data_IF_641203189221
#
_entry.id   IF_641203189221
#
_cell.length_a   1.000
_cell.length_b   1.000
_cell.length_c   1.000
_cell.angle_alpha   90.00
_cell.angle_beta   90.00
_cell.angle_gamma   90.00
#
_symmetry.space_group_name_H-M   'P 1'
#
loop_
_entity.id
_entity.type
_entity.pdbx_description
1 polymer ?
#
# COMPACT_ATOMS: atom_id res chain seq x y z
N UNK A 1 -2.35 -26.11 -7.01
CA UNK A 1 -2.67 -25.48 -8.62
C UNK A 1 -2.84 -23.71 -8.01
N UNK A 2 -2.73 -23.43 -9.39
CA UNK A 2 -2.88 -22.25 -9.12
C UNK A 2 -4.41 -21.22 -9.77
N UNK A 3 -4.84 -20.09 -9.33
CA UNK A 3 -5.59 -19.50 -9.76
C UNK A 3 -5.65 -19.33 -11.24
N UNK A 4 -6.60 -20.01 -11.86
CA UNK A 4 -6.79 -19.79 -14.08
C UNK A 4 -6.87 -17.77 -13.83
N UNK A 5 -7.48 -16.90 -13.02
CA UNK A 5 -8.19 -16.04 -13.36
C UNK A 5 -7.12 -15.34 -13.01
N UNK A 6 -5.86 -15.21 -11.57
CA UNK A 6 -4.79 -14.40 -11.33
C UNK A 6 -3.74 -14.49 -12.48
N UNK A 7 -3.74 -16.09 -13.35
CA UNK A 7 -2.79 -16.09 -14.36
C UNK A 7 -2.94 -15.10 -15.88
N UNK A 8 -4.63 -15.33 -15.70
CA UNK A 8 -5.40 -14.12 -17.00
C UNK A 8 -4.78 -12.81 -16.69
N UNK A 9 -5.45 -12.51 -15.62
CA UNK A 9 -4.53 -10.82 -14.79
C UNK A 9 -3.22 -10.73 -15.26
N UNK A 10 -2.64 -11.31 -14.71
CA UNK A 10 -1.20 -11.32 -14.74
C UNK A 10 -0.47 -11.24 -16.77
N UNK A 11 -1.33 -11.99 -17.32
CA UNK A 11 -1.04 -11.50 -19.17
C UNK A 11 -1.50 -10.12 -18.93
N UNK A 12 -2.64 -9.93 -19.06
CA UNK A 12 -3.35 -8.53 -19.17
C UNK A 12 -2.41 -7.46 -18.24
N UNK A 13 -2.02 -7.77 -17.48
CA UNK A 13 -1.03 -6.50 -16.86
C UNK A 13 0.26 -6.75 -17.37
N UNK A 14 0.86 -7.59 -18.09
CA UNK A 14 2.11 -7.57 -18.91
C UNK A 14 1.39 -6.42 -20.44
N UNK A 15 0.37 -6.93 -21.13
CA UNK A 15 -0.32 -6.26 -22.01
C UNK A 15 -0.19 -4.85 -22.04
N UNK A 16 -0.90 -4.25 -20.64
CA UNK A 16 -0.73 -3.07 -20.08
C UNK A 16 0.15 -2.42 -20.37
N UNK A 17 1.36 -2.85 -19.48
CA UNK A 17 2.56 -2.49 -19.32
C UNK A 17 3.39 -2.06 -20.76
N UNK A 18 3.44 -2.96 -21.45
CA UNK A 18 4.13 -2.88 -23.26
C UNK A 18 3.35 -1.64 -23.80
N UNK A 19 1.88 -1.73 -23.50
CA UNK A 19 0.62 -0.92 -24.04
C UNK A 19 1.36 0.85 -23.94
N UNK A 20 2.10 1.02 -22.78
CA UNK A 20 2.82 2.23 -21.36
C UNK A 20 3.76 2.49 -22.10
N UNK A 21 4.58 1.30 -22.30
CA UNK A 21 5.58 1.50 -22.89
C UNK A 21 5.82 1.93 -24.47
N UNK A 22 5.62 0.98 -24.99
CA UNK A 22 4.88 1.76 -26.97
C UNK A 22 4.58 3.37 -26.96
N UNK A 23 3.36 3.73 -25.84
CA UNK A 23 2.90 4.66 -25.71
C UNK A 23 4.10 5.52 -25.04
N UNK A 24 5.10 5.67 -24.78
CA UNK A 24 6.11 6.27 -24.27
C UNK A 24 5.50 7.09 -22.69
N UNK A 25 4.55 6.35 -22.30
CA UNK A 25 3.95 6.63 -20.99
C UNK A 25 4.77 5.78 -19.76
N UNK A 26 5.74 4.76 -19.84
CA UNK A 26 5.80 4.17 -19.01
C UNK A 26 7.36 3.27 -19.39
N UNK A 27 8.00 2.74 -18.44
CA UNK A 27 9.42 2.38 -18.84
C UNK A 27 8.95 0.42 -19.32
N UNK A 28 9.92 -0.32 -19.65
CA UNK A 28 9.95 -1.26 -20.59
C UNK A 28 9.37 -2.33 -19.21
N UNK A 29 8.22 -3.13 -19.56
CA UNK A 29 8.45 -4.25 -18.37
C UNK A 29 9.84 -5.31 -17.90
N UNK A 30 9.67 -5.28 -16.60
CA UNK A 30 10.66 -5.97 -16.35
C UNK A 30 10.13 -7.23 -15.33
N UNK A 31 10.50 -8.44 -15.67
CA UNK A 31 10.30 -9.54 -15.21
C UNK A 31 10.16 -9.80 -13.69
N UNK A 32 9.04 -10.15 -12.76
CA UNK A 32 8.82 -10.50 -11.76
C UNK A 32 10.41 -11.35 -10.94
N UNK A 33 10.85 -11.17 -9.76
CA UNK A 33 11.74 -12.06 -9.41
C UNK A 33 11.59 -12.16 -8.15
N UNK A 34 11.78 -13.31 -7.32
CA UNK A 34 11.45 -13.79 -6.01
C UNK A 34 12.32 -12.74 -4.94
N UNK A 35 12.82 -11.88 -5.20
CA UNK A 35 14.08 -11.22 -4.89
C UNK A 35 13.02 -9.81 -4.97
N UNK A 36 12.06 -9.73 -5.67
CA UNK A 36 11.23 -8.27 -5.12
C UNK A 36 10.85 -7.80 -3.99
N UNK A 37 10.96 -6.89 -3.53
CA UNK A 37 10.61 -6.03 -2.52
C UNK A 37 9.29 -6.25 -1.81
N UNK A 38 7.96 -6.56 -2.87
CA UNK A 38 6.77 -6.89 -3.03
C UNK A 38 6.82 -7.52 -3.66
N UNK A 39 5.93 -8.70 -3.26
CA UNK A 39 5.15 -10.40 -3.92
C UNK A 39 3.67 -9.69 -3.93
N UNK A 40 3.57 -9.94 -5.05
CA UNK A 40 1.93 -9.52 -5.33
C UNK A 40 1.43 -11.00 -6.42
N UNK A 41 -0.03 -10.84 -6.33
CA UNK A 41 -1.18 -11.35 -7.29
C UNK A 41 -2.47 -10.69 -7.61
N UNK A 42 -2.90 -10.51 -8.76
CA UNK A 42 -4.32 -10.17 -8.16
C UNK A 42 -5.18 -10.69 -8.95
N UNK A 43 -6.30 -11.07 -8.33
CA UNK A 43 -7.36 -11.89 -8.91
C UNK A 43 -8.89 -11.47 -9.21
N UNK A 44 -9.67 -11.14 -10.47
CA UNK A 44 -10.84 -10.62 -10.79
C UNK A 44 -11.94 -11.44 -9.93
N UNK A 45 -12.77 -10.81 -9.79
CA UNK A 45 -14.28 -11.10 -9.11
C UNK A 45 -15.44 -11.94 -10.42
N UNK A 46 -15.55 -12.81 -10.60
CA UNK A 46 -16.21 -13.87 -11.66
C UNK A 46 -17.64 -14.59 -10.62
N UNK A 47 -18.09 -13.78 -11.76
CA UNK A 47 -19.79 -14.40 -11.08
C UNK A 47 -20.32 -16.10 -11.98
N UNK A 48 -20.40 -17.16 -11.82
CA UNK A 48 -20.68 -17.99 -12.35
C UNK A 48 -21.86 -18.86 -12.30
N UNK A 49 -22.83 -19.38 -12.54
CA UNK A 49 -23.75 -19.88 -12.41
C UNK A 49 -24.17 -20.11 -10.33
N UNK A 50 -24.29 -18.43 -9.70
CA UNK A 50 -25.17 -18.16 -8.53
C UNK A 50 -23.46 -18.05 -7.89
N UNK A 51 -22.45 -19.10 -7.99
CA UNK A 51 -21.31 -18.50 -7.23
C UNK A 51 -20.59 -17.49 -7.72
N UNK A 52 -19.85 -17.26 -6.62
CA UNK A 52 -19.27 -15.98 -6.61
C UNK A 52 -17.64 -16.55 -5.90
N UNK A 53 -16.81 -15.82 -6.65
CA UNK A 53 -15.32 -16.57 -6.47
C UNK A 53 -14.37 -16.05 -5.42
N UNK A 54 -14.89 -15.10 -5.22
CA UNK A 54 -14.29 -13.27 -3.90
C UNK A 54 -15.40 -12.99 -3.05
N UNK A 55 -15.45 -12.94 -2.21
CA UNK A 55 -16.55 -13.31 -0.85
C UNK A 55 -15.89 -12.23 0.23
N UNK A 56 -16.78 -10.91 0.89
CA UNK A 56 -16.30 -11.10 2.12
C UNK A 56 -17.47 -11.75 2.98
N UNK A 57 -16.95 -12.81 4.30
CA UNK A 57 -18.28 -12.64 5.44
C UNK A 57 -17.05 -12.56 6.36
N UNK A 58 -17.95 -11.49 7.28
CA UNK A 58 -17.57 -11.03 8.64
C UNK A 58 -15.92 -10.80 8.72
N UNK A 59 -15.44 -11.56 9.40
CA UNK A 59 -13.78 -11.25 9.22
C UNK A 59 -13.54 -12.12 8.28
N UNK A 60 -13.85 -12.49 7.39
CA UNK A 60 -12.61 -13.37 6.34
C UNK A 60 -13.30 -12.92 4.87
N UNK A 61 -12.48 -13.63 3.94
CA UNK A 61 -12.22 -13.04 2.76
C UNK A 61 -12.25 -14.24 2.44
N UNK A 62 -13.18 -14.67 1.43
CA UNK A 62 -13.12 -15.95 0.30
C UNK A 62 -12.36 -15.87 -0.93
N UNK A 63 -11.13 -16.06 -1.51
CA UNK A 63 -10.83 -16.29 -2.32
C UNK A 63 -10.32 -17.71 -3.19
N UNK A 64 -10.27 -17.59 -4.44
CA UNK A 64 -10.30 -18.69 -5.34
C UNK A 64 -8.73 -19.62 -4.94
N UNK A 65 -9.36 -20.82 -4.66
CA UNK A 65 -7.81 -21.99 -4.48
C UNK A 65 -7.95 -21.69 -2.67
N UNK A 66 -7.73 -20.36 -2.02
CA UNK A 66 -7.36 -20.43 -0.52
C UNK A 66 -8.48 -20.65 -0.13
N UNK A 67 -9.91 -20.41 -0.18
CA UNK A 67 -11.24 -20.32 0.42
C UNK A 67 -11.35 -19.70 1.61
N UNK A 68 -11.92 -19.68 2.33
CA UNK A 68 -12.37 -18.32 3.68
C UNK A 68 -10.68 -18.23 4.46
N UNK A 69 -10.06 -17.27 3.69
CA UNK A 69 -8.96 -16.39 4.54
C UNK A 69 -9.58 -15.35 5.78
N UNK A 70 -8.89 -15.40 6.66
CA UNK A 70 -8.62 -14.41 8.08
C UNK A 70 -8.47 -12.86 7.80
N UNK A 71 -9.24 -12.15 7.87
CA UNK A 71 -8.90 -10.80 7.62
C UNK A 71 -8.84 -10.03 8.94
N UNK A 72 -8.43 -8.81 9.43
CA UNK A 72 -8.52 -7.77 9.62
C UNK A 72 -9.12 -6.64 9.09
N UNK A 73 -10.32 -6.34 8.92
CA UNK A 73 -11.15 -5.10 8.51
C UNK A 73 -10.74 -3.57 8.74
N UNK A 74 -9.83 -3.07 8.00
CA UNK A 74 -9.28 -1.67 8.37
C UNK A 74 -10.49 -0.61 8.28
N UNK A 75 -11.30 -1.10 7.17
CA UNK A 75 -12.74 -0.42 6.86
C UNK A 75 -13.86 -1.22 6.26
N UNK A 76 -15.16 -0.68 6.01
CA UNK A 76 -16.10 -1.33 5.28
C UNK A 76 -15.80 -1.49 3.84
N UNK A 77 -16.32 -2.60 3.20
CA UNK A 77 -15.81 -2.63 2.16
C UNK A 77 -17.42 -1.95 1.13
N UNK A 78 -17.80 -0.99 0.80
CA UNK A 78 -19.00 -0.49 0.48
C UNK A 78 -18.86 -0.61 -1.19
N UNK A 79 -19.96 -0.82 -2.31
CA UNK A 79 -19.72 -1.10 -3.46
C UNK A 79 -19.76 -2.43 -4.02
N UNK A 80 -19.51 -2.56 -5.21
CA UNK A 80 -19.30 -3.85 -5.74
C UNK A 80 -17.77 -4.42 -6.05
N UNK A 81 -17.23 -5.33 -5.82
CA UNK A 81 -15.89 -5.99 -5.68
C UNK A 81 -15.71 -6.24 -7.23
N UNK A 82 -14.78 -5.76 -7.76
CA UNK A 82 -14.36 -6.23 -8.71
C UNK A 82 -12.99 -6.80 -9.06
N UNK A 83 -11.76 -6.91 -8.55
CA UNK A 83 -10.32 -7.26 -7.84
C UNK A 83 -9.95 -7.15 -6.63
N UNK A 84 -9.31 -8.21 -6.31
CA UNK A 84 -8.34 -7.98 -5.39
C UNK A 84 -7.13 -8.53 -5.74
N UNK A 85 -5.99 -7.69 -4.89
CA UNK A 85 -4.85 -7.82 -5.14
C UNK A 85 -3.87 -8.31 -3.77
N UNK A 86 -3.56 -9.67 -3.55
CA UNK A 86 -3.12 -10.10 -2.14
C UNK A 86 -1.61 -9.72 -3.08
N UNK A 87 -0.80 -8.91 -1.87
CA UNK A 87 0.68 -8.81 -1.57
C UNK A 87 1.12 -9.13 -0.12
N UNK A 88 2.59 -9.44 -0.35
CA UNK A 88 3.27 -9.50 0.67
C UNK A 88 4.50 -8.73 0.80
N UNK A 89 4.57 -8.28 2.17
CA UNK A 89 5.69 -7.73 2.17
C UNK A 89 7.03 -7.71 2.63
N UNK A 90 8.04 -7.37 2.96
CA UNK A 90 9.27 -7.74 3.40
C UNK A 90 9.35 -7.93 4.65
N UNK A 91 8.62 -7.26 5.67
CA UNK A 91 8.64 -7.88 6.95
C UNK A 91 7.67 -9.08 6.78
N UNK A 92 7.18 -9.79 5.94
CA UNK A 92 6.22 -10.87 6.10
C UNK A 92 4.95 -10.91 6.72
N UNK A 93 4.15 -9.69 5.60
CA UNK A 93 2.87 -9.15 6.53
C UNK A 93 2.27 -9.31 5.26
N UNK A 94 1.04 -9.68 5.05
CA UNK A 94 0.48 -9.86 4.21
C UNK A 94 -1.13 -8.56 4.16
N UNK A 95 -1.43 -8.52 2.76
CA UNK A 95 -2.31 -7.11 2.67
C UNK A 95 -3.26 -7.77 1.24
N UNK A 96 -4.53 -7.62 1.60
CA UNK A 96 -5.35 -7.70 0.58
C UNK A 96 -6.14 -6.13 0.34
N UNK A 97 -5.57 -5.97 -1.39
CA UNK A 97 -6.20 -4.36 -1.93
C UNK A 97 -7.64 -4.86 -2.60
N UNK A 98 -8.68 -4.20 -1.81
CA UNK A 98 -9.74 -4.38 -3.15
C UNK A 98 -10.52 -3.49 -3.71
N UNK A 99 -10.39 -3.33 -4.86
CA UNK A 99 -10.90 -2.61 -5.88
C UNK A 99 -12.26 -2.91 -5.86
N UNK A 100 -13.20 -1.55 -5.02
CA UNK A 100 -14.66 -1.57 -5.39
C UNK A 100 -15.38 -0.38 -6.47
N UNK A 101 -16.40 -0.84 -7.03
CA UNK A 101 -17.17 0.13 -8.15
C UNK A 101 -18.58 0.81 -6.77
N UNK A 102 -18.22 1.77 -6.83
CA UNK A 102 -19.04 2.78 -5.57
C UNK A 102 -19.41 4.12 -6.39
N UNK A 103 -20.59 4.40 -5.75
CA UNK A 103 -21.64 5.68 -6.21
C UNK A 103 -20.49 6.98 -5.39
N UNK A 104 -19.93 7.77 -5.68
CA UNK A 104 -19.35 8.78 -5.14
C UNK A 104 -20.24 10.20 -5.55
N UNK A 105 -20.63 10.53 -4.16
CA UNK A 105 -21.32 11.58 -4.14
C UNK A 105 -20.57 13.25 -4.22
N UNK A 106 -20.76 13.57 -5.30
CA UNK A 106 -20.22 14.86 -5.29
C UNK A 106 -20.39 15.83 -4.42
N UNK A 107 -18.99 16.55 -3.71
CA UNK A 107 -18.73 17.25 -2.54
C UNK A 107 -19.04 18.91 -3.20
N UNK A 108 -19.75 19.68 -2.16
CA UNK A 108 -20.25 21.13 -2.30
C UNK A 108 -18.75 21.28 -2.91
N UNK A 109 -18.53 22.35 -3.84
CA UNK A 109 -17.02 23.00 -4.13
C UNK A 109 -17.65 24.33 -3.26
N UNK A 110 -16.29 24.80 -2.56
CA UNK A 110 -16.19 25.47 -1.90
C UNK A 110 -15.14 26.84 -2.13
N UNK A 111 -15.31 28.09 -2.42
CA UNK A 111 -14.55 28.88 -3.00
C UNK A 111 -12.92 29.35 -1.83
N UNK A 112 -12.89 28.33 -0.89
CA UNK A 112 -11.67 28.85 -0.11
C UNK A 112 -10.68 28.34 -0.60
N UNK A 113 -9.58 29.33 -0.97
CA UNK A 113 -8.31 28.50 -1.20
C UNK A 113 -7.10 28.64 -0.16
N UNK A 114 -5.77 27.89 0.03
CA UNK A 114 -5.62 27.85 1.25
C UNK A 114 -3.84 27.79 0.43
N UNK A 115 -2.74 28.91 0.61
CA UNK A 115 -1.40 28.49 -0.24
C UNK A 115 -0.64 27.54 1.02
N UNK A 116 0.11 26.46 1.06
CA UNK A 116 1.13 25.39 1.64
C UNK A 116 2.19 25.62 1.43
N UNK A 117 3.14 26.06 2.32
CA UNK A 117 4.90 25.75 1.62
C UNK A 117 4.96 24.57 2.73
N UNK A 118 6.01 23.60 2.10
CA UNK A 118 6.22 22.42 2.88
C UNK A 118 7.94 22.50 2.85
N UNK A 119 8.14 22.25 4.12
CA UNK A 119 9.99 22.85 4.78
C UNK A 119 10.52 21.44 5.73
N UNK A 120 11.69 21.76 5.92
CA UNK A 120 12.67 20.71 6.23
C UNK A 120 12.10 21.17 8.30
N UNK A 121 12.27 22.08 8.48
CA UNK A 121 12.39 22.74 9.62
C UNK A 121 10.58 22.45 10.46
N UNK A 122 9.75 22.78 9.70
CA UNK A 122 8.22 22.60 9.89
C UNK A 122 7.85 21.92 8.54
N UNK A 123 6.94 20.85 8.65
CA UNK A 123 6.52 20.22 8.07
C UNK A 123 5.04 20.88 6.88
N UNK A 124 4.77 21.76 7.60
CA UNK A 124 3.83 22.55 6.41
C UNK A 124 3.39 23.63 6.95
N UNK A 125 3.15 25.14 6.50
CA UNK A 125 2.82 26.47 6.88
C UNK A 125 1.91 26.42 6.11
N UNK A 126 0.61 27.15 6.07
CA UNK A 126 -0.23 27.51 5.76
C UNK A 126 -0.41 28.65 5.34
N UNK A 127 -1.05 29.46 4.83
CA UNK A 127 -1.67 30.92 4.91
C UNK A 127 -2.83 31.47 5.78
N UNK A 128 -3.40 30.31 6.24
CA UNK A 128 -4.87 30.37 7.15
C UNK A 128 -3.70 30.37 8.59
N UNK A 129 -2.34 30.68 8.96
CA UNK A 129 -1.27 30.66 10.33
C UNK A 129 -1.25 28.94 10.64
N UNK A 130 -2.10 28.10 10.00
CA UNK A 130 -2.04 26.68 10.55
C UNK A 130 -0.31 26.12 10.05
N UNK A 131 0.83 25.59 11.39
CA UNK A 131 1.78 24.94 11.47
C UNK A 131 1.47 23.80 11.82
N UNK A 132 2.27 22.60 10.97
CA UNK A 132 2.53 21.12 11.22
C UNK A 132 3.96 21.22 11.51
N UNK A 133 4.32 20.75 12.98
CA UNK A 133 5.75 20.17 13.19
C UNK A 133 6.36 19.30 12.45
N UNK A 134 7.36 19.01 11.99
CA UNK A 134 8.05 18.11 11.62
C UNK A 134 8.74 17.05 12.58
N UNK A 135 7.74 15.83 12.59
CA UNK A 135 7.96 15.15 13.68
C UNK A 135 8.99 13.88 13.60
N UNK A 136 10.35 13.79 12.27
CA UNK A 136 11.58 13.66 12.37
C UNK A 136 11.97 11.82 12.44
N UNK A 137 10.45 11.35 11.93
CA UNK A 137 10.37 10.07 12.28
C UNK A 137 11.51 9.10 11.96
N UNK A 138 12.32 9.06 11.01
CA UNK A 138 13.72 8.70 10.44
C UNK A 138 14.74 9.06 11.47
N UNK A 139 15.31 10.01 11.67
CA UNK A 139 16.05 11.00 13.03
C UNK A 139 16.20 9.68 13.80
N UNK A 140 14.49 9.70 14.73
CA UNK A 140 14.32 8.37 15.70
C UNK A 140 14.38 7.21 15.86
N UNK A 141 14.57 6.59 14.79
CA UNK A 141 15.18 5.72 14.24
C UNK A 141 16.39 5.16 14.06
N UNK A 142 17.03 5.95 13.52
CA UNK A 142 18.10 6.30 12.62
C UNK A 142 19.12 5.12 13.76
N UNK A 143 19.45 5.84 14.71
CA UNK A 143 20.64 5.05 15.69
C UNK A 143 20.20 3.29 15.56
N UNK A 144 18.71 2.84 15.44
CA UNK A 144 18.96 1.68 16.01
C UNK A 144 18.65 0.79 14.36
N UNK A 145 18.36 1.51 13.17
CA UNK A 145 18.55 1.12 12.04
C UNK A 145 20.07 1.05 11.45
N UNK A 146 21.26 2.00 11.62
CA UNK A 146 21.90 1.25 12.10
C UNK A 146 23.09 0.38 12.69
N UNK A 147 22.82 0.26 13.85
CA UNK A 147 22.94 -0.87 14.74
C UNK A 147 22.74 -2.29 13.80
N UNK A 148 21.04 -2.50 13.83
CA UNK A 148 20.75 -3.79 12.88
C UNK A 148 21.33 -3.87 11.76
N UNK A 149 21.68 -2.70 10.82
CA UNK A 149 22.48 -3.09 9.68
C UNK A 149 24.11 -3.25 9.66
N UNK A 150 24.86 -3.02 10.65
CA UNK A 150 25.96 -3.50 11.25
C UNK A 150 26.21 -4.68 11.65
N UNK A 151 25.21 -5.62 12.62
CA UNK A 151 24.96 -6.68 13.24
C UNK A 151 24.60 -7.51 11.62
N UNK A 152 23.75 -6.64 10.59
CA UNK A 152 23.47 -7.87 9.43
C UNK A 152 24.50 -8.06 8.69
N UNK A 153 25.87 -6.97 8.62
CA UNK A 153 26.96 -7.30 8.02
C UNK A 153 27.94 -8.08 8.53
N UNK A 154 27.67 -8.36 10.10
CA UNK A 154 28.73 -9.45 10.40
C UNK A 154 28.01 -10.75 10.52
N UNK A 155 26.74 -10.73 9.72
CA UNK A 155 26.09 -12.56 9.92
C UNK A 155 26.41 -12.99 8.72
N UNK A 156 26.61 -14.38 9.25
CA UNK A 156 26.98 -15.11 7.85
C UNK A 156 25.50 -15.51 6.67
N UNK A 157 26.12 -14.58 5.55
CA UNK A 157 25.52 -14.54 4.22
C UNK A 157 24.36 -15.86 4.14
N UNK A 158 22.77 -15.72 3.96
CA UNK A 158 21.53 -16.61 4.00
C UNK A 158 21.42 -17.59 5.05
N UNK A 159 22.35 -17.00 6.66
CA UNK A 159 21.96 -18.08 7.62
C UNK A 159 20.57 -17.76 8.36
N UNK A 160 20.34 -18.96 9.06
CA UNK A 160 18.95 -17.89 9.63
C UNK A 160 19.04 -16.86 10.32
N UNK A 161 19.98 -16.39 11.50
CA UNK A 161 19.92 -15.45 12.01
C UNK A 161 20.43 -14.37 11.30
N UNK A 162 20.70 -14.45 9.84
CA UNK A 162 20.88 -13.17 8.73
C UNK A 162 19.41 -12.87 8.44
N UNK A 163 18.86 -14.10 7.99
CA UNK A 163 17.34 -13.91 7.49
C UNK A 163 16.31 -12.67 8.92
N UNK A 164 16.89 -13.32 9.80
CA UNK A 164 15.80 -12.84 11.32
C UNK A 164 15.86 -11.27 11.08
N UNK A 165 17.47 -11.08 11.10
CA UNK A 165 17.61 -9.59 11.26
C UNK A 165 17.52 -8.68 10.10
N UNK A 166 17.26 -9.51 8.92
CA UNK A 166 16.76 -8.98 7.74
C UNK A 166 15.19 -8.35 7.83
N UNK A 167 14.59 -9.56 8.72
CA UNK A 167 13.26 -9.07 8.70
C UNK A 167 12.93 -7.91 10.24
N UNK A 168 13.40 -8.08 10.73
CA UNK A 168 13.82 -6.80 11.75
C UNK A 168 14.28 -5.38 11.17
N UNK A 169 14.99 -5.65 10.35
CA UNK A 169 15.08 -4.47 9.14
C UNK A 169 13.58 -3.49 8.68
N UNK A 170 13.41 -4.43 7.78
CA UNK A 170 12.52 -4.40 6.72
C UNK A 170 11.19 -3.61 8.09
N UNK A 171 10.64 -4.75 8.83
CA UNK A 171 9.51 -3.94 9.87
C UNK A 171 9.82 -3.19 10.74
N UNK A 172 11.33 -2.15 10.92
CA UNK A 172 11.53 -0.93 11.45
C UNK A 172 11.54 -0.01 9.70
N UNK A 173 11.77 -0.02 8.88
CA UNK A 173 11.35 0.75 7.57
C UNK A 173 9.92 0.80 7.79
N UNK A 174 9.53 -0.67 7.72
CA UNK A 174 8.03 -0.22 7.41
C UNK A 174 7.03 0.54 8.70
N UNK A 175 7.81 0.39 9.55
CA UNK A 175 7.44 1.43 10.82
C UNK A 175 7.39 2.97 10.20
N UNK A 176 8.71 3.43 10.02
CA UNK A 176 9.07 4.64 9.85
C UNK A 176 7.68 5.00 8.36
N UNK A 177 8.21 4.09 7.34
CA UNK A 177 6.77 4.39 6.25
C UNK A 177 5.23 4.45 6.33
N UNK A 178 5.37 3.78 8.01
CA UNK A 178 3.29 3.78 8.22
C UNK A 178 3.49 4.99 9.12
N UNK A 179 4.37 5.68 10.11
CA UNK A 179 4.57 7.13 10.51
C UNK A 179 4.71 7.95 9.85
N UNK A 180 5.06 8.26 8.87
CA UNK A 180 5.23 9.44 8.18
C UNK A 180 3.70 9.08 7.03
N UNK A 181 3.03 7.86 6.88
CA UNK A 181 1.89 7.86 6.37
C UNK A 181 0.66 8.74 6.99
N UNK A 182 1.01 8.32 8.47
CA UNK A 182 0.24 8.95 9.32
C UNK A 182 0.46 10.17 9.48
N UNK A 183 1.33 10.52 9.62
CA UNK A 183 1.38 12.04 9.61
C UNK A 183 0.87 12.85 8.18
N UNK A 184 1.43 12.31 7.43
CA UNK A 184 0.72 13.42 6.15
C UNK A 184 -0.91 13.16 5.72
N UNK A 185 -1.41 11.94 6.56
CA UNK A 185 -2.43 12.14 6.60
C UNK A 185 -3.62 13.08 7.58
N UNK A 186 -2.97 13.12 8.79
CA UNK A 186 -3.13 13.61 9.52
C UNK A 186 -3.20 15.13 9.07
N UNK A 187 -1.96 15.80 8.31
CA UNK A 187 -2.57 16.91 8.13
C UNK A 187 -3.03 17.11 6.78
N UNK A 188 -3.64 15.83 6.59
CA UNK A 188 -5.09 16.21 5.78
C UNK A 188 -6.38 16.32 6.18
N UNK A 189 -6.65 15.17 6.93
CA UNK A 189 -7.62 14.92 7.63
C UNK A 189 -8.24 16.58 8.60
N UNK A 190 -7.13 17.26 9.33
CA UNK A 190 -6.85 18.26 9.81
C UNK A 190 -7.47 19.69 8.88
N UNK A 191 -7.23 19.76 7.48
CA UNK A 191 -7.72 20.61 6.59
C UNK A 191 -8.95 20.36 5.77
N UNK A 192 -9.59 18.80 5.88
CA UNK A 192 -10.86 18.46 5.15
C UNK A 192 -12.04 18.95 6.46
N UNK A 193 -11.83 19.09 7.82
CA UNK A 193 -12.58 19.12 9.08
C UNK A 193 -12.43 21.08 8.96
N UNK A 194 -11.27 21.17 8.55
CA UNK A 194 -11.41 22.96 8.27
C UNK A 194 -11.59 23.70 6.82
N UNK A 195 -12.37 22.65 6.00
CA UNK A 195 -12.78 22.79 4.58
C UNK A 195 -12.08 23.48 3.69
N UNK A 196 -11.02 22.66 3.55
CA UNK A 196 -9.55 22.85 2.40
C UNK A 196 -9.46 22.01 1.81
N UNK A 197 -9.42 21.86 0.52
CA UNK A 197 -8.74 20.43 -0.91
C UNK A 197 -7.27 20.93 -1.23
N UNK A 198 -5.66 20.11 -0.99
CA UNK A 198 -5.36 20.46 -1.74
C UNK A 198 -5.26 19.87 -3.03
N UNK A 199 -4.96 20.28 -4.32
CA UNK A 199 -4.46 19.99 -5.34
C UNK A 199 -3.10 19.27 -5.24
#
# INVERSE_FOLDING_TARGET
EVDSIALQASVENLGAGYDKYYKKTGDKPKFKSKKNEIQSYTTKLVKAKGNVNIEIVGKRIKLPKLGLVKIENSRNVDGNIKRVTVSRTQSGKYFASILCDVNIQELSKIDKKVGVDVGLKTFAVCSDGYEEANPKHFRKAEKRLIKLQRDLARKEYNSKNYHKNRIMIAKLHERIANQRMVSRIHAKIVRVNNHFFII
#
